data_IF_043816279067
#
_entry.id   IF_043816279067
#
_cell.length_a   1.000
_cell.length_b   1.000
_cell.length_c   1.000
_cell.angle_alpha   90.00
_cell.angle_beta   90.00
_cell.angle_gamma   90.00
#
_symmetry.space_group_name_H-M   'P 1'
#
loop_
_entity.id
_entity.type
_entity.pdbx_description
1 polymer ?
#
# COMPACT_ATOMS: atom_id res chain seq x y z
N UNK A 1 -9.32 19.95 13.38
CA UNK A 1 -7.89 19.88 12.95
C UNK A 1 -8.14 18.47 11.79
N UNK A 2 -7.91 18.80 10.71
CA UNK A 2 -7.52 17.72 9.82
C UNK A 2 -6.53 16.77 9.81
N UNK A 3 -6.09 15.34 10.23
CA UNK A 3 -4.97 14.79 10.65
C UNK A 3 -4.38 13.65 9.26
N UNK A 4 -3.82 14.36 8.00
CA UNK A 4 -3.64 13.87 7.21
C UNK A 4 -2.28 13.80 6.77
N UNK A 5 -1.34 13.78 8.21
CA UNK A 5 -0.05 13.49 8.23
C UNK A 5 0.78 11.97 8.14
N UNK A 6 -0.26 11.10 7.33
CA UNK A 6 0.17 9.61 6.89
C UNK A 6 0.36 8.31 7.84
N UNK A 7 1.23 7.37 7.17
CA UNK A 7 1.42 6.26 8.35
C UNK A 7 2.20 6.15 9.42
N UNK A 8 2.80 7.41 9.61
CA UNK A 8 3.72 7.74 10.66
C UNK A 8 3.02 8.93 11.39
N UNK A 9 1.82 9.11 11.46
CA UNK A 9 1.27 9.92 11.94
C UNK A 9 1.71 10.57 13.51
N UNK A 10 2.42 11.45 13.37
CA UNK A 10 2.93 12.57 14.81
C UNK A 10 1.76 12.72 15.26
N UNK A 11 0.26 13.18 14.94
CA UNK A 11 -0.99 14.10 15.39
C UNK A 11 -1.43 12.33 16.28
N UNK A 12 -1.45 11.57 15.49
CA UNK A 12 -1.93 10.10 15.90
C UNK A 12 -1.11 9.75 17.29
N UNK A 13 0.88 9.67 17.03
CA UNK A 13 1.00 9.45 18.34
C UNK A 13 1.11 10.15 19.17
N UNK A 14 1.43 11.75 19.11
CA UNK A 14 1.10 12.75 20.52
C UNK A 14 -0.27 12.52 21.45
N UNK A 15 -0.98 11.62 20.53
CA UNK A 15 -2.99 11.76 21.49
C UNK A 15 -2.69 10.26 21.79
N UNK A 16 -1.32 8.96 21.89
CA UNK A 16 -1.60 8.12 22.77
C UNK A 16 -2.22 6.96 21.87
N UNK A 17 -2.65 7.30 20.55
CA UNK A 17 -3.89 6.06 19.76
C UNK A 17 -2.81 5.30 18.95
N UNK A 18 -3.42 4.21 18.84
CA UNK A 18 -2.60 3.28 18.41
C UNK A 18 -3.76 2.27 16.61
N UNK A 19 -2.91 2.16 15.69
CA UNK A 19 -4.07 1.70 14.98
C UNK A 19 -3.74 0.09 15.62
N UNK A 20 -5.33 -0.04 14.79
CA UNK A 20 -5.24 -2.16 15.21
C UNK A 20 -5.71 -2.36 14.11
N UNK A 21 -5.33 -4.32 14.06
CA UNK A 21 -6.08 -4.91 12.94
C UNK A 21 -4.76 -5.85 13.10
N UNK A 22 -4.31 -6.85 11.56
CA UNK A 22 -3.33 -7.58 11.70
C UNK A 22 -2.23 -6.83 11.23
N UNK A 23 -0.82 -7.17 11.35
CA UNK A 23 0.16 -7.30 10.32
C UNK A 23 0.42 -8.64 9.44
N UNK A 24 0.33 -8.73 8.36
CA UNK A 24 0.59 -9.33 7.80
C UNK A 24 2.48 -9.54 7.46
N UNK A 25 2.78 -10.75 8.03
CA UNK A 25 4.43 -10.59 8.12
C UNK A 25 4.94 -10.53 6.46
N UNK A 26 3.85 -10.20 5.10
CA UNK A 26 4.05 -10.45 4.07
C UNK A 26 4.97 -8.82 3.21
N UNK A 27 6.52 -9.20 3.49
CA UNK A 27 7.84 -8.38 2.88
C UNK A 27 7.57 -8.54 1.40
N UNK A 28 7.36 -7.06 1.01
CA UNK A 28 7.57 -7.58 -0.74
C UNK A 28 9.39 -6.78 -0.99
N UNK A 29 9.47 -6.84 -1.64
CA UNK A 29 10.40 -6.01 -2.22
C UNK A 29 9.92 -5.63 -3.69
N UNK A 30 10.48 -4.18 -3.71
CA UNK A 30 9.96 -3.17 -4.91
C UNK A 30 11.12 -2.94 -5.68
N UNK A 31 11.57 -3.24 -7.27
CA UNK A 31 12.61 -3.38 -7.73
C UNK A 31 12.06 -2.38 -9.07
N UNK A 32 12.61 -1.33 -9.39
CA UNK A 32 12.25 -0.59 -10.55
C UNK A 32 13.40 -0.56 -11.20
N UNK A 33 13.12 -1.26 -12.44
CA UNK A 33 14.36 -1.73 -13.19
C UNK A 33 14.41 -0.79 -14.58
N UNK A 34 15.17 -0.50 -15.44
CA UNK A 34 15.10 0.37 -16.62
C UNK A 34 15.67 -0.92 -17.68
N UNK A 35 14.56 -1.31 -18.65
CA UNK A 35 14.36 -2.05 -19.79
C UNK A 35 13.65 -1.94 -20.59
N UNK A 36 13.53 -2.39 -21.95
CA UNK A 36 12.87 -2.49 -22.78
C UNK A 36 12.32 -3.68 -23.26
N UNK A 37 11.15 -3.47 -22.89
CA UNK A 37 9.97 -4.91 -22.95
C UNK A 37 8.90 -4.38 -23.65
N UNK A 38 8.79 -5.15 -24.87
CA UNK A 38 7.52 -5.14 -25.84
C UNK A 38 6.02 -5.03 -25.51
N UNK A 39 5.47 -5.11 -24.06
CA UNK A 39 4.11 -5.39 -23.49
C UNK A 39 3.77 -4.16 -23.71
N UNK A 40 2.36 -3.91 -23.45
CA UNK A 40 2.10 -2.73 -23.81
C UNK A 40 1.75 -2.03 -22.20
N UNK A 41 1.16 -1.15 -21.80
CA UNK A 41 0.64 -0.55 -20.55
C UNK A 41 -0.03 -0.97 -20.07
N UNK A 42 0.17 -2.12 -19.45
CA UNK A 42 -0.53 -3.03 -18.40
C UNK A 42 -0.31 -3.68 -16.96
N UNK A 43 -0.48 -4.22 -16.48
CA UNK A 43 -0.31 -4.73 -14.97
C UNK A 43 -0.37 -6.42 -15.07
N UNK A 44 1.18 -6.85 -14.91
CA UNK A 44 0.99 -8.45 -15.11
C UNK A 44 1.07 -9.02 -14.12
N UNK A 45 0.66 -10.56 -13.63
CA UNK A 45 0.70 -11.00 -12.54
C UNK A 45 0.83 -12.51 -13.13
N UNK A 46 2.29 -13.09 -12.27
CA UNK A 46 2.61 -14.61 -12.10
C UNK A 46 2.40 -15.23 -10.85
N UNK A 47 1.60 -15.94 -11.17
CA UNK A 47 0.96 -17.13 -9.94
C UNK A 47 2.43 -18.04 -9.75
N UNK A 48 3.00 -17.98 -8.54
CA UNK A 48 3.70 -19.63 -8.37
C UNK A 48 4.70 -19.93 -9.30
N UNK A 49 5.22 -18.61 -9.36
CA UNK A 49 6.55 -18.91 -10.51
C UNK A 49 7.18 -19.63 -9.98
N UNK A 50 8.08 -21.03 -10.49
CA UNK A 50 9.60 -21.64 -10.38
C UNK A 50 10.57 -21.00 -9.11
N UNK A 51 10.37 -19.69 -9.61
CA UNK A 51 11.80 -18.46 -8.74
C UNK A 51 11.49 -18.23 -7.36
N UNK A 52 9.88 -18.31 -7.19
CA UNK A 52 9.27 -17.77 -5.82
C UNK A 52 7.95 -18.39 -5.56
N UNK A 53 8.52 -19.92 -5.12
CA UNK A 53 7.18 -20.63 -5.01
C UNK A 53 5.90 -20.21 -4.10
N UNK A 54 4.61 -20.30 -4.19
CA UNK A 54 4.02 -20.06 -3.42
C UNK A 54 3.61 -18.39 -3.30
N UNK A 55 4.25 -17.66 -3.70
CA UNK A 55 3.95 -16.09 -3.81
C UNK A 55 3.35 -15.59 -5.36
N UNK A 56 2.96 -14.73 -5.58
CA UNK A 56 3.27 -13.71 -6.61
C UNK A 56 4.02 -12.63 -6.86
N UNK A 57 4.15 -12.50 -8.52
CA UNK A 57 5.18 -11.55 -8.77
C UNK A 57 3.91 -10.72 -9.57
N UNK A 58 4.67 -9.35 -9.68
CA UNK A 58 3.29 -8.10 -10.06
C UNK A 58 4.56 -7.79 -10.79
N UNK A 59 4.32 -7.34 -12.12
CA UNK A 59 5.27 -6.50 -12.90
C UNK A 59 3.88 -5.70 -13.79
N UNK A 60 4.45 -4.19 -14.01
CA UNK A 60 3.94 -3.34 -14.06
C UNK A 60 5.17 -1.67 -14.93
N UNK A 61 4.38 -1.83 -15.93
CA UNK A 61 5.11 -0.34 -16.85
C UNK A 61 5.10 0.95 -15.95
N UNK A 62 6.24 1.76 -15.29
CA UNK A 62 5.92 2.98 -14.92
C UNK A 62 6.42 3.97 -15.93
N UNK A 63 5.95 5.43 -16.03
CA UNK A 63 6.77 6.22 -16.90
C UNK A 63 8.52 5.98 -17.21
N UNK A 64 8.88 6.94 -18.08
CA UNK A 64 10.52 6.59 -18.37
C UNK A 64 11.06 5.18 -18.61
N UNK A 65 10.48 4.52 -19.05
CA UNK A 65 10.77 3.34 -19.76
C UNK A 65 11.16 2.39 -18.60
N UNK A 66 10.76 2.64 -16.78
CA UNK A 66 10.61 1.81 -15.89
C UNK A 66 10.20 0.25 -15.78
N UNK A 67 10.41 -0.60 -15.78
CA UNK A 67 9.08 -1.64 -15.11
C UNK A 67 9.88 -1.61 -13.75
N UNK A 68 8.42 -2.06 -12.95
CA UNK A 68 8.24 -1.73 -11.68
C UNK A 68 8.50 -3.96 -11.50
N UNK A 69 8.85 -4.68 -10.49
CA UNK A 69 8.45 -6.18 -10.33
C UNK A 69 8.41 -6.02 -8.62
N UNK A 70 7.37 -6.50 -8.51
CA UNK A 70 7.04 -6.24 -7.32
C UNK A 70 6.74 -7.81 -6.76
N UNK A 71 8.12 -8.55 -5.84
CA UNK A 71 7.59 -9.76 -5.11
C UNK A 71 8.00 -10.00 -3.68
N UNK A 72 7.27 -10.68 -3.14
CA UNK A 72 7.66 -12.20 -1.79
C UNK A 72 8.79 -11.84 -1.47
N UNK A 73 9.20 -11.70 -0.09
CA UNK A 73 10.51 -12.59 0.67
C UNK A 73 10.25 -13.90 0.31
N UNK A 74 11.50 -14.31 0.58
CA UNK A 74 11.39 -15.72 1.08
C UNK A 74 11.38 -15.70 2.33
N UNK A 75 10.69 -16.81 3.03
CA UNK A 75 10.63 -16.98 4.02
C UNK A 75 11.70 -17.40 4.61
N UNK A 76 12.03 -16.21 5.65
CA UNK A 76 13.51 -16.58 6.63
C UNK A 76 14.29 -15.57 6.11
N UNK A 77 13.98 -14.79 5.29
CA UNK A 77 14.78 -13.70 4.55
C UNK A 77 14.89 -12.59 5.31
N UNK A 78 15.58 -11.74 5.67
CA UNK A 78 15.78 -10.48 5.70
C UNK A 78 15.59 -9.44 4.91
N UNK A 79 15.13 -8.55 4.90
CA UNK A 79 15.11 -7.12 4.12
C UNK A 79 16.33 -6.54 3.35
N UNK A 80 17.80 -6.89 4.34
CA UNK A 80 18.73 -6.56 4.12
C UNK A 80 19.41 -7.85 3.52
N UNK A 81 19.54 -9.11 3.23
CA UNK A 81 19.93 -10.07 2.08
C UNK A 81 18.51 -9.84 1.09
N UNK A 82 17.56 -9.06 1.10
CA UNK A 82 16.78 -9.49 -0.12
C UNK A 82 17.39 -8.00 -1.33
N UNK A 83 18.03 -7.08 -0.10
CA UNK A 83 18.18 -5.87 -0.83
C UNK A 83 19.07 -5.99 -1.64
N UNK A 84 20.53 -6.96 -0.93
CA UNK A 84 21.79 -6.93 -2.12
C UNK A 84 21.79 -7.39 -3.73
N UNK A 85 22.67 -6.52 -3.77
CA UNK A 85 23.13 -6.82 -5.36
C UNK A 85 22.68 -7.48 -5.98
N UNK A 86 23.55 -8.35 -5.70
CA UNK A 86 23.36 -9.98 -5.85
C UNK A 86 21.84 -10.55 -5.61
N UNK A 87 21.01 -10.37 -5.33
CA UNK A 87 20.05 -11.40 -4.58
C UNK A 87 18.86 -10.53 -5.50
N UNK A 88 19.32 -9.01 -5.88
CA UNK A 88 18.23 -8.23 -6.70
C UNK A 88 18.46 -8.95 -7.97
N UNK A 89 19.81 -9.05 -8.27
CA UNK A 89 20.09 -9.37 -9.77
C UNK A 89 19.41 -10.84 -10.43
N UNK A 90 20.01 -11.95 -9.35
CA UNK A 90 19.31 -12.96 -9.33
C UNK A 90 17.70 -13.25 -9.50
N UNK A 91 17.23 -12.74 -8.78
CA UNK A 91 15.36 -12.60 -9.04
C UNK A 91 15.06 -11.81 -10.02
N UNK A 92 15.75 -10.88 -10.61
CA UNK A 92 15.13 -10.17 -11.99
C UNK A 92 15.39 -11.03 -13.06
N UNK A 93 16.57 -11.69 -13.23
CA UNK A 93 17.20 -12.31 -14.08
C UNK A 93 16.17 -13.95 -14.46
N UNK A 94 15.73 -14.26 -13.28
CA UNK A 94 15.07 -15.15 -12.97
C UNK A 94 14.02 -15.13 -13.24
N UNK A 95 13.05 -13.75 -13.52
CA UNK A 95 11.46 -13.57 -13.80
C UNK A 95 11.48 -13.16 -15.13
N UNK A 96 12.98 -12.63 -15.60
CA UNK A 96 13.19 -12.02 -17.13
C UNK A 96 13.11 -13.42 -18.03
N UNK A 97 13.93 -14.50 -17.36
CA UNK A 97 13.84 -15.98 -18.00
C UNK A 97 12.51 -16.35 -18.32
N UNK A 98 11.76 -16.39 -17.59
CA UNK A 98 10.92 -16.83 -17.21
C UNK A 98 9.68 -16.18 -18.41
N UNK A 99 9.91 -15.25 -18.06
CA UNK A 99 8.98 -14.73 -19.61
C UNK A 99 9.49 -14.37 -20.98
N UNK A 100 10.74 -15.33 -20.88
CA UNK A 100 11.23 -14.76 -22.44
C UNK A 100 12.20 -13.99 -22.71
N UNK A 101 12.88 -13.13 -21.76
CA UNK A 101 13.60 -12.21 -22.34
C UNK A 101 15.42 -12.47 -21.41
N UNK A 102 15.90 -13.81 -21.22
CA UNK A 102 16.82 -13.97 -20.56
C UNK A 102 17.89 -13.41 -21.44
N UNK A 103 18.66 -13.28 -20.54
CA UNK A 103 19.92 -12.21 -20.81
C UNK A 103 19.70 -10.73 -21.74
N UNK A 104 18.53 -10.15 -22.02
CA UNK A 104 18.53 -8.87 -22.25
C UNK A 104 18.88 -8.00 -21.14
N UNK A 105 19.96 -6.98 -21.32
CA UNK A 105 20.21 -5.62 -20.54
C UNK A 105 18.86 -5.33 -20.03
N UNK A 106 19.63 -4.91 -18.74
CA UNK A 106 18.56 -3.91 -17.47
C UNK A 106 19.49 -3.30 -16.53
N UNK A 107 18.77 -2.45 -16.25
CA UNK A 107 19.56 -1.55 -15.33
C UNK A 107 18.62 -1.21 -13.81
N UNK A 108 19.08 -1.12 -12.69
CA UNK A 108 18.42 -0.62 -11.61
C UNK A 108 17.98 0.51 -11.50
N UNK A 109 17.20 0.98 -11.23
CA UNK A 109 16.79 2.28 -11.13
C UNK A 109 16.29 2.92 -9.60
N UNK A 110 15.60 1.84 -9.25
CA UNK A 110 15.17 2.31 -7.40
C UNK A 110 14.79 0.65 -6.68
N UNK A 111 15.07 0.32 -6.08
CA UNK A 111 14.32 -0.61 -4.89
C UNK A 111 14.20 -0.13 -3.62
N UNK A 112 13.17 -0.81 -2.88
CA UNK A 112 13.00 -0.86 -1.55
C UNK A 112 12.38 -2.02 -1.00
N UNK A 113 11.85 -2.60 0.08
CA UNK A 113 11.06 -3.07 0.85
C UNK A 113 10.13 -2.63 1.10
N UNK A 114 8.91 -3.20 1.50
CA UNK A 114 7.52 -2.93 1.52
C UNK A 114 7.13 -3.92 2.39
N UNK A 115 6.52 -3.14 4.05
CA UNK A 115 5.97 -4.35 4.53
C UNK A 115 4.62 -4.20 4.58
N UNK A 116 3.22 -4.99 3.98
CA UNK A 116 1.97 -5.13 4.07
C UNK A 116 1.33 -5.13 5.78
N UNK A 117 0.56 -4.00 5.68
CA UNK A 117 -0.44 -3.85 7.09
C UNK A 117 -1.42 -3.47 6.43
N UNK A 118 -2.38 -4.47 7.77
CA UNK A 118 -3.78 -4.22 7.71
C UNK A 118 -4.43 -3.39 8.77
N UNK A 119 -4.27 -2.26 9.39
CA UNK A 119 -4.49 -1.42 10.17
C UNK A 119 -5.84 -0.49 10.33
N UNK A 120 -6.45 -0.11 11.31
CA UNK A 120 -7.25 0.86 11.14
C UNK A 120 -7.15 1.60 12.45
N UNK A 121 -7.68 3.00 13.02
CA UNK A 121 -7.75 3.40 13.58
C UNK A 121 -9.68 2.86 14.04
N UNK A 122 -10.04 2.24 15.51
CA UNK A 122 -11.15 2.53 16.32
C UNK A 122 -12.29 3.49 15.91
N UNK A 123 -11.71 4.61 15.75
CA UNK A 123 -12.75 5.59 15.28
C UNK A 123 -11.41 6.89 15.00
N UNK A 124 -12.13 7.37 13.92
CA UNK A 124 -11.20 8.31 12.93
C UNK A 124 -11.71 10.34 13.79
N UNK A 125 -12.52 10.29 14.38
CA UNK A 125 -13.00 11.57 15.07
C UNK A 125 -12.80 11.51 16.69
N UNK A 126 -11.99 12.42 17.16
CA UNK A 126 -11.51 12.32 18.57
C UNK A 126 -11.59 13.93 18.58
N UNK A 127 -12.75 14.37 19.35
CA UNK A 127 -13.09 15.95 19.80
C UNK A 127 -13.77 16.97 18.65
N UNK A 128 -12.18 17.73 17.99
CA UNK A 128 -12.17 18.32 17.19
C UNK A 128 -11.21 17.91 16.26
N UNK A 129 -10.23 16.60 16.38
CA UNK A 129 -9.59 16.74 15.61
C UNK A 129 -10.23 15.00 14.66
N UNK A 130 -10.01 15.06 13.69
CA UNK A 130 -10.51 13.99 12.35
C UNK A 130 -8.82 13.28 11.65
N UNK A 131 -8.73 12.29 11.53
CA UNK A 131 -8.24 11.43 11.15
C UNK A 131 -8.27 10.85 9.33
N UNK A 132 -7.90 11.04 8.73
CA UNK A 132 -8.20 10.39 7.51
C UNK A 132 -6.83 9.83 6.40
N UNK A 133 -7.09 8.76 5.70
CA UNK A 133 -6.31 8.19 4.94
C UNK A 133 -4.89 7.24 5.44
N UNK A 134 -3.50 7.42 5.52
CA UNK A 134 -3.13 6.41 5.81
C UNK A 134 -2.31 7.03 7.62
N UNK A 135 -3.34 8.43 8.02
CA UNK A 135 -3.31 8.68 9.25
C UNK A 135 -4.18 8.32 9.96
N UNK A 136 -5.38 7.35 9.36
CA UNK A 136 -6.56 6.97 9.86
C UNK A 136 -6.27 5.15 9.61
N UNK A 137 -5.56 4.92 8.70
CA UNK A 137 -5.75 3.44 8.25
C UNK A 137 -4.64 3.28 7.54
N UNK A 138 -4.02 1.94 7.59
CA UNK A 138 -2.78 1.15 6.73
C UNK A 138 -3.54 -0.17 6.14
N UNK A 139 -3.65 -0.18 4.83
CA UNK A 139 -4.81 -0.83 4.04
C UNK A 139 -3.41 -1.61 2.92
N UNK A 140 -3.87 -2.83 2.26
CA UNK A 140 -2.93 -3.67 1.27
C UNK A 140 -2.50 -3.23 0.31
N UNK A 141 -1.72 -3.38 0.08
CA UNK A 141 -1.38 -3.45 -1.32
C UNK A 141 -2.08 -3.87 -2.68
N UNK A 142 -2.99 -5.12 -2.57
CA UNK A 142 -3.33 -5.66 -3.67
C UNK A 142 -4.88 -5.32 -3.54
N UNK A 143 -4.94 -4.80 -4.59
CA UNK A 143 -6.18 -3.88 -5.39
C UNK A 143 -6.16 -2.58 -5.30
N UNK A 144 -5.00 -2.12 -5.16
CA UNK A 144 -4.77 -0.42 -4.98
C UNK A 144 -5.68 0.40 -4.08
N UNK A 145 -5.86 -0.58 -2.81
CA UNK A 145 -6.89 -0.04 -1.76
C UNK A 145 -6.62 1.58 -1.07
N UNK A 146 -5.17 1.63 -1.06
CA UNK A 146 -5.01 2.80 0.35
C UNK A 146 -4.94 3.97 -0.31
N UNK A 147 -4.59 4.13 -1.85
CA UNK A 147 -4.88 5.74 -2.33
C UNK A 147 -6.40 5.76 -2.51
N UNK A 148 -6.89 5.20 -3.36
CA UNK A 148 -8.29 4.96 -3.31
C UNK A 148 -9.29 5.15 -1.94
N UNK A 149 -9.32 4.08 -0.94
CA UNK A 149 -9.69 4.64 0.30
C UNK A 149 -9.75 5.85 0.62
N UNK A 150 -8.26 6.64 0.41
CA UNK A 150 -8.13 7.69 1.09
C UNK A 150 -8.48 9.03 0.49
N UNK A 151 -8.89 8.58 -0.72
CA UNK A 151 -9.25 9.52 -1.64
C UNK A 151 -11.07 9.89 -1.32
N UNK A 152 -11.61 8.52 -1.09
CA UNK A 152 -13.08 7.83 -0.73
C UNK A 152 -12.93 8.93 0.66
N UNK A 153 -12.28 8.83 1.42
CA UNK A 153 -12.15 9.59 3.03
C UNK A 153 -12.44 11.08 2.81
N UNK A 154 -10.95 11.76 1.99
CA UNK A 154 -11.27 13.41 1.58
C UNK A 154 -12.69 13.78 0.95
N UNK A 155 -13.30 12.85 0.43
CA UNK A 155 -14.71 13.36 -0.40
C UNK A 155 -15.63 13.30 0.66
N UNK A 156 -15.98 12.16 1.21
CA UNK A 156 -16.62 11.88 2.73
C UNK A 156 -16.53 13.18 3.91
N UNK A 157 -15.38 13.13 3.88
CA UNK A 157 -15.05 14.37 5.25
C UNK A 157 -15.33 15.66 4.78
N UNK A 158 -15.23 15.73 3.39
CA UNK A 158 -15.25 17.18 3.00
C UNK A 158 -16.58 17.73 3.14
N UNK A 159 -17.56 17.13 2.66
CA UNK A 159 -19.34 17.58 2.75
C UNK A 159 -19.96 17.30 4.34
N UNK A 160 -18.89 16.08 5.07
CA UNK A 160 -19.61 16.20 6.68
C UNK A 160 -19.33 17.18 7.32
N UNK A 161 -17.94 17.52 6.98
CA UNK A 161 -17.40 18.93 7.87
C UNK A 161 -18.21 20.07 7.27
N UNK A 162 -17.86 20.15 5.77
CA UNK A 162 -18.95 21.74 5.16
C UNK A 162 -19.95 21.95 6.10
N UNK A 163 -20.44 21.02 6.44
CA UNK A 163 -22.70 20.98 6.64
C UNK A 163 -21.81 21.27 8.31
N UNK A 164 -21.18 21.08 8.93
CA UNK A 164 -21.42 21.33 10.15
C UNK A 164 -20.49 22.26 10.56
N UNK A 165 -19.62 23.06 9.76
CA UNK A 165 -19.04 24.40 10.08
C UNK A 165 -20.17 25.47 9.68
N UNK A 166 -21.30 25.30 8.48
CA UNK A 166 -22.05 25.95 7.85
C UNK A 166 -23.34 26.05 9.04
N UNK A 167 -23.26 24.99 9.97
CA UNK A 167 -24.45 24.91 11.11
C UNK A 167 -25.91 24.22 10.50
N UNK A 168 -25.45 23.83 9.27
CA UNK A 168 -26.20 23.00 8.44
C UNK A 168 -26.66 21.52 8.59
N UNK A 169 -25.75 21.16 9.85
CA UNK A 169 -26.06 19.80 10.68
C UNK A 169 -25.31 19.81 11.87
N UNK A 170 -25.29 19.16 12.94
CA UNK A 170 -25.11 18.98 14.04
C UNK A 170 -23.78 18.37 14.04
N UNK A 171 -23.07 18.32 15.20
CA UNK A 171 -21.71 18.00 15.63
C UNK A 171 -21.58 16.23 15.49
N UNK A 172 -22.65 15.52 16.13
CA UNK A 172 -22.75 14.29 15.48
C UNK A 172 -22.82 13.50 14.00
N UNK A 173 -22.77 14.57 13.03
CA UNK A 173 -22.51 14.62 11.39
C UNK A 173 -21.15 13.63 11.61
N UNK A 174 -19.81 14.14 12.34
CA UNK A 174 -19.22 13.89 12.48
C UNK A 174 -18.43 12.44 12.98
N UNK A 175 -19.90 11.87 13.72
CA UNK A 175 -19.26 10.75 14.82
C UNK A 175 -19.75 9.63 13.14
N UNK A 176 -20.96 9.99 12.61
CA UNK A 176 -21.35 9.60 11.72
C UNK A 176 -20.27 8.97 10.47
N UNK A 177 -20.02 10.32 9.87
CA UNK A 177 -18.17 9.99 9.38
C UNK A 177 -17.31 8.81 9.92
N UNK A 178 -17.09 8.95 10.70
CA UNK A 178 -16.04 8.02 11.34
C UNK A 178 -16.95 6.89 11.49
N UNK A 179 -17.74 6.63 11.86
CA UNK A 179 -18.69 5.17 11.78
C UNK A 179 -18.31 4.44 10.44
N UNK A 180 -18.89 5.16 9.43
CA UNK A 180 -18.80 4.66 7.78
C UNK A 180 -17.73 4.23 7.41
N UNK A 181 -15.95 5.56 7.62
CA UNK A 181 -15.13 5.16 7.19
C UNK A 181 -14.65 3.95 7.51
N UNK A 182 -14.45 3.76 8.96
CA UNK A 182 -14.19 3.08 10.10
C UNK A 182 -14.63 1.50 9.52
N UNK A 183 -15.78 1.68 9.11
CA UNK A 183 -16.47 0.55 8.67
C UNK A 183 -16.12 -0.31 7.39
N UNK A 184 -15.83 1.21 6.45
CA UNK A 184 -15.44 0.62 5.30
C UNK A 184 -13.89 0.63 4.79
N UNK A 185 -13.14 0.54 6.20
CA UNK A 185 -11.70 -0.04 6.34
C UNK A 185 -11.71 -1.12 6.69
N UNK A 186 -12.38 -1.78 8.07
CA UNK A 186 -12.38 -2.58 8.40
C UNK A 186 -13.33 -4.12 7.27
N UNK A 187 -14.43 -3.15 6.26
CA UNK A 187 -14.22 -4.44 5.29
C UNK A 187 -13.31 -4.99 4.62
N UNK A 188 -12.61 -3.85 3.83
CA UNK A 188 -11.37 -3.89 2.92
C UNK A 188 -10.55 -4.74 3.90
N UNK A 189 -10.32 -4.59 5.71
CA UNK A 189 -9.03 -5.44 5.39
C UNK A 189 -9.63 -7.12 6.20
N UNK A 190 -10.83 -6.95 6.76
CA UNK A 190 -11.18 -8.90 5.87
C UNK A 190 -11.41 -9.35 5.17
N UNK A 191 -11.37 -8.47 4.07
CA UNK A 191 -11.42 -9.27 2.40
C UNK A 191 -10.38 -9.64 2.29
N UNK A 192 -9.14 -8.91 2.53
CA UNK A 192 -8.11 -8.88 2.13
C UNK A 192 -7.06 -9.93 3.12
N UNK A 193 -7.71 -10.82 3.97
CA UNK A 193 -7.19 -11.88 4.59
C UNK A 193 -7.88 -13.27 4.20
#
# INVERSE_FOLDING_TARGET
LVAADGGRSEIRSSMNLKLEGASFESIFVIADIRIDLPYPTERLAFFDPDWNRGNTILMHREPHGIWRVDYQLSPGETPEEALRPESLKERIDAQLKMIGFEGTPWEMDWNSVYSARTLTLPEYVHKRIVFTGDAAHLLPIFGVRGANTAFQDAQSLGWHLAFVIKGLAPEQLMQNHSAERVGAAREIITEAG
#
